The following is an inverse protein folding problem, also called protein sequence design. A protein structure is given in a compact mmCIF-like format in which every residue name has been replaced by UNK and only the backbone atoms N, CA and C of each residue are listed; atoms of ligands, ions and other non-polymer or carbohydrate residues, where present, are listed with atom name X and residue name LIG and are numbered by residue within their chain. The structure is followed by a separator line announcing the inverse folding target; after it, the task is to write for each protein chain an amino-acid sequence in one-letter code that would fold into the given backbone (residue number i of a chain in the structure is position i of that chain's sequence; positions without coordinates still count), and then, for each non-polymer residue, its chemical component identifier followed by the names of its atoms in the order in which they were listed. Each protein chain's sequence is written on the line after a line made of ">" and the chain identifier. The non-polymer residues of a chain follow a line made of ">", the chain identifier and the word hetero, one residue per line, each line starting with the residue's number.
data_IF_655044775849
#
_entry.id   IF_655044775849
#
_cell.length_a   1.000
_cell.length_b   1.000
_cell.length_c   1.000
_cell.angle_alpha   90.00
_cell.angle_beta   90.00
_cell.angle_gamma   90.00
#
_symmetry.space_group_name_H-M   'P 1'
#
loop_
_entity.id
_entity.type
_entity.pdbx_description
1 polymer ?
#
# COMPACT_ATOMS: atom_id res chain seq x y z
N UNK A 1 -21.96 9.47 -17.87
CA UNK A 1 -21.92 9.08 -16.68
C UNK A 1 -21.35 9.59 -15.85
N UNK A 2 -21.61 9.32 -14.65
CA UNK A 2 -20.89 10.31 -13.56
C UNK A 2 -19.14 10.24 -13.02
N UNK A 3 -18.47 10.74 -13.82
CA UNK A 3 -16.77 11.69 -13.20
C UNK A 3 -16.58 10.55 -12.11
N UNK A 4 -15.77 9.33 -12.06
CA UNK A 4 -15.61 8.74 -10.91
C UNK A 4 -14.42 9.51 -9.86
N UNK A 5 -14.67 9.28 -8.52
CA UNK A 5 -14.80 10.63 -7.72
C UNK A 5 -13.21 10.24 -7.42
N UNK A 6 -12.07 11.05 -7.42
CA UNK A 6 -10.60 10.69 -7.42
C UNK A 6 -10.55 10.27 -6.11
N UNK A 7 -11.00 10.73 -4.93
CA UNK A 7 -10.23 10.49 -3.80
C UNK A 7 -11.18 8.94 -3.62
N UNK A 8 -10.47 8.07 -2.67
CA UNK A 8 -10.26 7.08 -1.88
C UNK A 8 -11.95 6.89 -0.94
N UNK A 9 -12.54 5.88 -0.96
CA UNK A 9 -13.52 5.91 0.37
C UNK A 9 -13.62 6.35 1.29
N UNK A 10 -11.53 5.51 2.44
CA UNK A 10 -11.24 6.00 3.25
C UNK A 10 -10.93 7.49 3.79
N UNK A 11 -10.94 8.12 2.61
CA UNK A 11 -10.45 9.65 2.80
C UNK A 11 -11.80 10.49 2.17
N UNK A 12 -12.57 10.57 1.44
CA UNK A 12 -14.00 10.93 1.64
C UNK A 12 -14.82 10.46 3.02
N UNK A 13 -14.89 9.76 3.56
CA UNK A 13 -15.07 9.50 4.98
C UNK A 13 -14.92 10.25 5.82
N UNK A 14 -13.00 10.93 5.34
CA UNK A 14 -12.35 11.71 6.72
C UNK A 14 -13.10 13.42 6.28
N UNK A 15 -12.97 13.32 5.21
CA UNK A 15 -13.26 14.69 4.29
C UNK A 15 -14.68 15.23 5.04
N UNK A 16 -16.04 14.20 5.06
CA UNK A 16 -17.02 14.29 5.48
C UNK A 16 -16.93 14.32 6.74
N UNK A 17 -16.18 13.70 7.63
CA UNK A 17 -15.92 13.79 9.37
C UNK A 17 -15.48 15.39 9.70
N UNK A 18 -14.91 16.00 8.69
CA UNK A 18 -13.93 17.05 9.02
C UNK A 18 -15.10 18.59 8.53
N UNK A 19 -16.09 18.22 7.63
CA UNK A 19 -17.05 19.07 7.15
C UNK A 19 -18.34 18.56 7.87
N UNK A 20 -18.89 17.87 8.67
CA UNK A 20 -19.74 17.88 9.89
C UNK A 20 -18.97 18.61 11.23
N UNK A 21 -17.97 19.51 11.68
CA UNK A 21 -17.68 19.60 12.73
C UNK A 21 -18.31 20.80 12.91
N UNK A 22 -19.02 21.03 13.92
CA UNK A 22 -19.73 22.37 14.68
C UNK A 22 -18.45 23.37 14.76
N UNK A 23 -17.50 24.35 14.25
CA UNK A 23 -16.75 25.12 14.55
C UNK A 23 -17.40 26.61 15.57
N UNK A 24 -17.83 26.10 15.70
CA UNK A 24 -18.79 27.32 17.08
C UNK A 24 -18.44 26.97 18.18
N UNK A 25 -18.45 25.60 18.28
CA UNK A 25 -18.19 24.86 19.94
C UNK A 25 -16.75 24.85 19.90
N UNK A 26 -16.39 24.98 20.73
CA UNK A 26 -14.87 24.46 21.51
C UNK A 26 -14.70 23.26 20.92
N UNK A 27 -15.84 22.05 21.45
CA UNK A 27 -15.34 20.70 20.71
C UNK A 27 -15.17 20.12 19.40
N UNK A 28 -16.02 21.22 18.61
CA UNK A 28 -16.15 21.34 17.53
C UNK A 28 -15.15 21.41 16.84
N UNK A 29 -14.63 22.66 17.38
CA UNK A 29 -12.97 22.85 16.97
C UNK A 29 -11.88 21.73 17.19
N UNK A 30 -12.11 21.11 18.43
CA UNK A 30 -11.01 20.03 18.72
C UNK A 30 -10.98 18.91 17.54
N UNK A 31 -12.36 18.58 17.67
CA UNK A 31 -12.47 17.75 16.39
C UNK A 31 -12.22 17.90 15.09
N UNK A 32 -12.49 18.86 14.45
CA UNK A 32 -12.12 19.47 13.37
C UNK A 32 -10.21 19.19 13.09
N UNK A 33 -9.42 20.06 14.39
CA UNK A 33 -8.61 20.00 14.09
C UNK A 33 -7.94 18.37 14.54
N UNK A 34 -8.66 17.86 15.08
CA UNK A 34 -8.15 16.33 14.89
C UNK A 34 -8.91 15.19 13.72
N UNK A 35 -9.60 15.89 12.55
CA UNK A 35 -10.06 15.40 11.49
C UNK A 35 -8.96 15.91 10.68
N UNK A 36 -8.48 17.01 10.76
CA UNK A 36 -7.29 17.66 10.08
C UNK A 36 -6.17 16.76 9.94
N UNK A 37 -5.87 16.59 11.32
CA UNK A 37 -4.42 15.43 11.49
C UNK A 37 -4.98 14.06 10.51
N UNK A 38 -6.01 13.68 10.52
CA UNK A 38 -6.17 13.10 10.19
C UNK A 38 -6.75 12.27 8.32
N UNK A 39 -7.32 13.34 8.15
CA UNK A 39 -7.04 13.71 6.40
C UNK A 39 -5.89 13.87 6.15
N UNK A 40 -4.78 14.85 6.90
CA UNK A 40 -3.13 14.71 6.26
C UNK A 40 -2.57 13.24 6.52
N UNK A 41 -2.73 12.69 7.25
CA UNK A 41 -2.09 10.87 7.66
C UNK A 41 -2.79 10.18 6.58
N UNK A 42 -3.60 10.20 6.08
CA UNK A 42 -3.93 9.78 5.09
C UNK A 42 -3.94 10.00 3.85
N UNK A 43 -3.81 11.07 3.38
CA UNK A 43 -3.19 11.75 1.96
C UNK A 43 -1.12 11.66 2.17
N UNK A 44 -0.93 11.46 2.94
CA UNK A 44 0.46 11.20 2.94
C UNK A 44 0.42 9.49 2.58
N UNK A 45 -0.22 8.74 3.63
CA UNK A 45 -0.49 7.48 3.08
C UNK A 45 -0.72 7.25 1.63
N UNK A 46 -1.71 7.60 0.80
CA UNK A 46 -2.23 7.53 -0.68
C UNK A 46 -1.08 7.65 -1.56
N UNK A 47 -0.32 8.97 -0.93
CA UNK A 47 0.68 9.44 -2.00
C UNK A 47 1.97 8.63 -1.97
N UNK A 48 2.33 8.20 -1.04
CA UNK A 48 3.18 6.92 -0.62
C UNK A 48 3.02 5.70 -1.72
N UNK A 49 1.81 4.93 -1.20
CA UNK A 49 1.13 3.60 -1.83
C UNK A 49 1.02 4.11 -3.20
N UNK A 50 0.01 5.06 -4.05
CA UNK A 50 0.60 5.73 -5.59
C UNK A 50 1.86 5.70 -5.94
N UNK A 51 2.68 6.00 -5.19
CA UNK A 51 4.38 6.42 -5.58
C UNK A 51 4.71 4.94 -5.68
N UNK A 52 4.58 4.57 -5.08
CA UNK A 52 5.31 3.06 -5.00
C UNK A 52 4.54 2.58 -6.09
N UNK A 53 3.59 2.24 -6.63
CA UNK A 53 2.43 1.94 -7.18
C UNK A 53 2.85 2.55 -9.25
N UNK A 54 3.45 3.21 -9.43
CA UNK A 54 3.91 4.02 -10.62
C UNK A 54 5.45 4.07 -10.88
N UNK A 55 5.91 3.88 -9.60
CA UNK A 55 7.44 3.66 -9.76
C UNK A 55 7.71 1.84 -10.44
N UNK A 56 6.83 1.02 -9.63
CA UNK A 56 7.12 -0.45 -10.21
C UNK A 56 6.32 -0.60 -11.35
N UNK A 57 5.16 0.04 -11.55
CA UNK A 57 4.56 -0.30 -13.24
C UNK A 57 5.60 0.28 -14.12
N UNK A 58 6.65 0.90 -14.18
CA UNK A 58 7.72 0.83 -15.37
C UNK A 58 8.56 -0.27 -15.63
N UNK A 59 8.51 -1.29 -14.82
CA UNK A 59 9.45 -2.28 -14.21
C UNK A 59 9.05 -3.85 -14.92
N UNK A 60 7.57 -3.67 -15.65
CA UNK A 60 6.77 -4.60 -16.33
C UNK A 60 5.52 -5.00 -15.61
N UNK A 61 4.71 -4.57 -16.54
CA UNK A 61 2.80 -4.72 -15.99
C UNK A 61 2.57 -6.17 -15.85
N UNK A 62 1.87 -6.37 -14.77
CA UNK A 62 1.92 -8.03 -14.79
C UNK A 62 1.64 -8.41 -13.04
N UNK A 63 3.04 -8.36 -11.94
CA UNK A 63 3.18 -8.87 -10.98
C UNK A 63 2.78 -8.00 -9.74
N UNK A 64 1.82 -6.85 -9.69
CA UNK A 64 1.69 -5.94 -7.96
C UNK A 64 1.63 -6.11 -6.81
N UNK A 65 0.32 -7.88 -7.03
CA UNK A 65 0.45 -8.33 -5.71
C UNK A 65 1.37 -9.46 -5.44
N UNK A 66 2.31 -10.14 -6.65
CA UNK A 66 4.04 -10.99 -6.27
C UNK A 66 4.78 -10.06 -6.13
N UNK A 67 5.04 -8.92 -6.62
CA UNK A 67 5.79 -8.15 -5.91
C UNK A 67 5.64 -7.86 -4.56
N UNK A 68 4.23 -7.46 -4.21
CA UNK A 68 4.76 -7.18 -2.83
C UNK A 68 4.71 -8.48 -1.59
N UNK A 69 4.10 -9.25 -1.66
CA UNK A 69 4.73 -10.43 -0.84
C UNK A 69 6.16 -10.54 -1.00
N UNK A 70 6.58 -10.81 -2.08
CA UNK A 70 8.02 -10.92 -2.20
C UNK A 70 9.04 -10.10 -1.80
N UNK A 71 8.60 -8.65 -1.42
CA UNK A 71 9.14 -7.62 -1.38
C UNK A 71 9.24 -7.60 0.65
N UNK A 72 7.96 -8.49 0.90
CA UNK A 72 7.63 -8.42 2.24
C UNK A 72 8.63 -10.12 2.92
N UNK A 73 8.29 -10.85 2.13
CA UNK A 73 9.65 -12.11 2.38
C UNK A 73 10.66 -11.84 2.27
N UNK A 74 11.42 -10.52 1.79
CA UNK A 74 13.06 -10.23 1.71
C UNK A 74 12.88 -9.14 2.70
N UNK A 75 12.43 -8.49 3.40
CA UNK A 75 12.30 -8.05 4.36
C UNK A 75 12.21 -8.25 5.60
N UNK A 76 11.43 -9.91 5.47
CA UNK A 76 11.50 -11.23 6.88
C UNK A 76 12.78 -11.58 7.40
N UNK A 77 13.37 -12.15 5.87
CA UNK A 77 14.44 -12.36 5.85
C UNK A 77 16.07 -11.66 6.44
N UNK A 78 15.74 -10.24 6.05
CA UNK A 78 16.45 -9.34 5.81
C UNK A 78 17.11 -9.35 7.61
N UNK A 79 16.29 -9.81 8.05
CA UNK A 79 16.07 -9.67 10.01
C UNK A 79 16.77 -10.94 10.24
N UNK A 80 17.06 -12.09 9.58
CA UNK A 80 17.40 -13.50 9.83
C UNK A 80 16.12 -13.88 10.72
N UNK A 81 14.85 -13.62 10.05
CA UNK A 81 14.02 -14.56 10.15
C UNK A 81 12.80 -15.62 9.11
N UNK A 82 12.11 -15.98 9.26
CA UNK A 82 11.55 -17.08 7.86
C UNK A 82 9.72 -17.16 8.35
N UNK A 83 9.12 -16.90 7.61
CA UNK A 83 7.86 -17.69 7.39
C UNK A 83 7.66 -18.62 6.72
N UNK A 84 7.52 -20.17 6.71
CA UNK A 84 7.71 -21.88 6.08
C UNK A 84 6.55 -21.91 5.47
N UNK A 85 5.32 -20.99 5.81
CA UNK A 85 4.10 -20.94 5.23
C UNK A 85 2.72 -21.29 6.31
N UNK A 86 1.36 -21.09 5.87
CA UNK A 86 0.29 -20.74 6.94
C UNK A 86 0.85 -22.51 7.66
N UNK A 87 1.09 -23.62 7.08
CA UNK A 87 0.53 -25.23 7.66
C UNK A 87 1.70 -25.19 8.56
N UNK A 88 3.07 -25.31 8.06
CA UNK A 88 4.68 -25.44 8.69
C UNK A 88 4.74 -24.37 9.49
N UNK A 89 4.27 -23.09 9.45
CA UNK A 89 4.17 -22.57 10.68
C UNK A 89 3.79 -22.71 11.95
N UNK A 90 2.32 -23.20 11.79
CA UNK A 90 1.31 -23.36 12.74
C UNK A 90 1.97 -24.47 13.79
N UNK A 91 2.25 -25.83 12.55
CA UNK A 91 2.94 -26.75 13.65
C UNK A 91 4.15 -26.12 14.20
N UNK A 92 5.30 -25.60 13.41
CA UNK A 92 6.70 -25.28 14.34
C UNK A 92 6.05 -24.09 15.74
N UNK A 93 5.21 -23.75 15.48
CA UNK A 93 4.64 -22.99 16.42
C UNK A 93 4.44 -23.69 17.89
N UNK A 94 3.49 -24.35 17.43
CA UNK A 94 2.77 -25.44 18.16
C UNK A 94 3.93 -26.35 18.87
N UNK A 95 4.62 -26.92 18.21
CA UNK A 95 6.14 -27.90 18.53
C UNK A 95 6.73 -26.71 19.51
N UNK A 96 7.21 -25.47 19.19
CA UNK A 96 7.73 -24.82 20.06
C UNK A 96 7.32 -24.57 21.68
N UNK A 97 5.65 -24.25 21.73
CA UNK A 97 5.00 -24.10 22.62
C UNK A 97 4.85 -25.57 23.74
N UNK A 98 5.40 -26.91 22.70
CA UNK A 98 5.30 -28.04 23.56
C UNK A 98 6.18 -28.48 24.11
N UNK A 99 7.40 -27.65 23.84
CA UNK A 99 8.80 -27.25 24.04
C UNK A 99 8.90 -26.80 25.19
N UNK A 100 8.22 -25.37 25.83
CA UNK A 100 8.69 -24.40 26.30
C UNK A 100 7.48 -23.77 27.30
N UNK A 101 6.29 -24.54 27.06
CA UNK A 101 5.34 -24.30 27.68
C UNK A 101 5.15 -24.19 29.42
N UNK A 102 5.61 -25.48 29.21
CA UNK A 102 6.02 -25.46 31.40
C UNK A 102 6.92 -25.01 31.84
N UNK A 103 7.83 -24.02 31.11
CA UNK A 103 8.71 -22.73 31.57
C UNK A 103 10.42 -23.40 31.38
N UNK A 104 10.13 -24.85 31.16
CA UNK A 104 11.62 -25.47 30.88
C UNK A 104 12.68 -24.37 30.39
N UNK A 105 13.72 -23.91 30.56
CA UNK A 105 14.77 -23.42 29.89
C UNK A 105 15.61 -24.02 28.81
N UNK A 106 15.37 -23.86 27.44
CA UNK A 106 16.01 -24.62 26.34
C UNK A 106 17.02 -23.56 26.32
N UNK A 107 18.09 -24.00 25.25
CA UNK A 107 19.42 -23.16 24.70
C UNK A 107 19.05 -23.37 23.00
N UNK A 108 18.70 -22.80 22.23
CA UNK A 108 19.04 -22.31 20.95
C UNK A 108 19.60 -23.69 20.38
N UNK A 109 20.38 -24.62 20.90
CA UNK A 109 20.81 -25.61 20.23
C UNK A 109 20.73 -26.98 21.27
N UNK A 110 20.38 -27.60 21.46
CA UNK A 110 20.08 -28.81 22.56
C UNK A 110 21.52 -29.61 22.50
N UNK A 111 22.32 -29.61 21.95
CA UNK A 111 23.33 -30.00 22.19
C UNK A 111 24.49 -29.17 22.77
N UNK A 112 24.68 -29.06 24.10
CA UNK A 112 25.91 -28.27 24.83
C UNK A 112 27.48 -27.98 24.70
N UNK A 113 27.55 -26.87 24.45
CA UNK A 113 29.15 -26.56 24.30
C UNK A 113 29.29 -25.77 25.70
N UNK A 114 29.76 -26.07 26.52
CA UNK A 114 30.70 -25.75 27.82
C UNK A 114 30.44 -24.59 28.00
N UNK A 115 29.82 -23.82 28.61
CA UNK A 115 30.10 -22.11 28.94
C UNK A 115 29.07 -21.58 28.45
N UNK A 116 28.61 -21.48 26.84
CA UNK A 116 27.78 -20.14 26.34
C UNK A 116 27.05 -20.19 25.90
N UNK A 117 25.97 -20.99 26.11
CA UNK A 117 24.68 -21.34 25.34
C UNK A 117 23.55 -20.37 25.97
N UNK A 118 22.91 -19.21 25.91
CA UNK A 118 22.04 -18.59 26.09
C UNK A 118 20.26 -19.30 26.22
N UNK A 119 19.98 -19.46 27.48
CA UNK A 119 19.11 -20.17 27.75
C UNK A 119 17.70 -19.58 27.36
N UNK A 120 16.88 -19.45 26.66
CA UNK A 120 14.95 -19.01 26.42
C UNK A 120 14.35 -19.93 26.95
N UNK A 121 12.98 -19.36 27.50
CA UNK A 121 11.79 -18.90 28.29
C UNK A 121 10.84 -18.55 27.58
N UNK A 122 9.81 -19.31 27.24
CA UNK A 122 8.48 -18.65 26.76
C UNK A 122 8.10 -17.65 28.06
N UNK A 123 7.55 -16.40 28.02
CA UNK A 123 7.05 -15.69 28.93
C UNK A 123 5.58 -15.93 29.25
N UNK A 124 4.57 -16.44 30.75
CA UNK A 124 3.89 -16.65 30.62
C UNK A 124 2.91 -16.24 30.16
N UNK A 125 2.45 -14.90 29.28
CA UNK A 125 1.55 -14.51 28.46
C UNK A 125 1.86 -15.03 27.33
N UNK A 126 2.71 -15.74 26.75
CA UNK A 126 2.99 -16.43 25.54
C UNK A 126 2.74 -17.85 25.73
N UNK A 127 2.31 -18.44 26.62
CA UNK A 127 2.27 -19.91 26.62
C UNK A 127 0.78 -20.39 26.24
N UNK A 128 0.22 -19.96 24.70
CA UNK A 128 -0.64 -20.60 24.73
C UNK A 128 -0.71 -20.15 23.21
N UNK A 129 -0.86 -21.60 22.19
CA UNK A 129 -0.94 -20.79 20.88
C UNK A 129 -1.44 -19.50 20.57
N UNK A 130 -2.65 -19.43 20.80
CA UNK A 130 -3.27 -18.23 20.44
C UNK A 130 -2.17 -16.86 20.52
N UNK A 131 -2.25 -16.61 22.18
CA UNK A 131 -1.08 -15.86 22.27
C UNK A 131 0.41 -15.53 21.39
N UNK A 132 1.02 -16.81 21.69
CA UNK A 132 2.03 -16.83 20.77
C UNK A 132 1.77 -16.52 19.56
N UNK A 133 1.32 -16.99 18.90
CA UNK A 133 0.73 -16.54 17.00
C UNK A 133 0.50 -15.64 17.55
N UNK A 134 -0.61 -14.56 17.90
CA UNK A 134 -0.98 -13.12 17.72
C UNK A 134 0.81 -12.46 17.69
N UNK A 135 1.35 -12.77 18.87
CA UNK A 135 2.58 -12.04 18.79
C UNK A 135 3.75 -12.03 17.56
N UNK A 136 3.48 -13.47 17.05
CA UNK A 136 4.58 -13.73 15.90
C UNK A 136 3.62 -12.79 14.91
N UNK A 137 2.72 -12.89 14.81
CA UNK A 137 1.89 -12.17 13.41
C UNK A 137 2.38 -10.42 13.66
N UNK A 138 1.94 -10.08 14.92
CA UNK A 138 2.54 -8.53 15.03
C UNK A 138 3.62 -8.37 14.82
N UNK A 139 4.93 -9.25 15.25
CA UNK A 139 6.14 -8.71 14.50
C UNK A 139 6.37 -8.62 13.26
N UNK A 140 5.55 -10.04 12.32
CA UNK A 140 5.48 -9.64 10.67
C UNK A 140 5.01 -8.54 10.14
N UNK A 141 4.12 -8.28 11.10
CA UNK A 141 2.84 -6.75 10.92
C UNK A 141 3.90 -5.41 10.35
N UNK A 142 4.69 -5.92 11.43
CA UNK A 142 5.58 -4.68 12.24
C UNK A 142 7.38 -4.40 11.29
N UNK A 143 7.54 -5.92 10.94
CA UNK A 143 8.93 -5.72 9.61
C UNK A 143 8.17 -5.08 8.66
N UNK A 144 6.88 -5.70 8.18
CA UNK A 144 6.51 -5.19 7.15
C UNK A 144 5.90 -3.61 6.96
N UNK A 145 5.53 -2.77 8.18
CA UNK A 145 5.55 -1.52 8.31
C UNK A 145 6.96 -0.65 8.63
N UNK A 146 7.79 -1.41 9.11
CA UNK A 146 9.36 -0.72 9.04
C UNK A 146 9.94 -0.73 7.29
N UNK A 147 8.92 -1.66 6.80
CA UNK A 147 10.30 -2.25 5.58
C UNK A 147 8.61 -1.12 4.38
N UNK A 148 8.18 0.10 5.14
CA UNK A 148 7.54 0.64 4.19
C UNK A 148 6.32 0.47 3.31
N UNK A 149 5.99 -1.32 3.62
CA UNK A 149 4.98 -2.01 3.14
C UNK A 149 3.32 -2.03 3.64
N UNK A 150 2.48 -1.54 2.99
CA UNK A 150 0.95 -1.50 3.88
C UNK A 150 0.60 -2.24 3.02
N UNK A 151 0.06 -3.50 3.57
CA UNK A 151 -0.32 -4.50 3.33
C UNK A 151 -2.40 -4.72 3.96
N UNK A 152 -3.37 -5.16 2.80
CA UNK A 152 -4.73 -4.95 3.86
C UNK A 152 -4.48 -6.34 4.57
N UNK A 153 -5.81 -6.03 5.84
CA UNK A 153 -6.15 -7.26 6.35
C UNK A 153 -6.30 -7.94 5.87
N UNK A 154 -7.13 -8.27 4.49
CA UNK A 154 -7.60 -9.81 3.76
C UNK A 154 -6.29 -9.89 2.85
N UNK A 155 -5.28 -9.58 2.74
CA UNK A 155 -3.93 -9.99 2.31
C UNK A 155 -3.24 -10.51 3.25
N UNK A 156 -3.35 -9.61 4.02
CA UNK A 156 -2.40 -10.53 5.74
C UNK A 156 -3.41 -12.18 5.61
N UNK A 157 -4.38 -12.07 6.15
CA UNK A 157 -5.06 -13.09 6.16
C UNK A 157 -4.69 -14.51 5.26
N UNK A 158 -4.86 -13.79 3.89
CA UNK A 158 -4.11 -14.33 3.01
C UNK A 158 -2.74 -15.33 2.83
N UNK A 159 -1.47 -14.11 3.12
CA UNK A 159 -0.58 -14.29 3.35
C UNK A 159 -0.06 -15.29 4.49
N UNK A 160 -0.32 -15.35 5.59
CA UNK A 160 -0.22 -15.79 7.36
C UNK A 160 -0.86 -17.31 7.32
N UNK A 161 -2.19 -17.01 6.81
CA UNK A 161 -3.18 -18.20 7.06
C UNK A 161 -3.57 -19.12 5.23
N UNK A 162 -3.26 -17.98 4.52
CA UNK A 162 -4.23 -18.67 3.41
C UNK A 162 -5.35 -19.12 3.11
N UNK A 163 -6.15 -18.10 4.21
CA UNK A 163 -7.80 -17.50 3.54
C UNK A 163 -7.96 -16.28 4.22
N UNK A 164 -9.13 -15.90 3.97
CA UNK A 164 -9.87 -14.89 4.38
C UNK A 164 -10.83 -14.53 5.30
N UNK A 165 -10.57 -15.63 6.24
CA UNK A 165 -11.34 -16.11 7.54
C UNK A 165 -10.42 -15.00 8.98
N UNK A 166 -9.24 -14.66 8.88
CA UNK A 166 -8.19 -13.97 9.81
C UNK A 166 -8.49 -12.35 9.51
N UNK A 167 -9.32 -11.92 8.58
CA UNK A 167 -9.23 -10.59 8.31
C UNK A 167 -9.30 -9.68 9.45
N UNK A 168 -10.79 -9.65 10.41
CA UNK A 168 -10.55 -8.99 11.88
C UNK A 168 -9.54 -9.55 12.75
N UNK A 169 -8.85 -10.32 13.21
CA UNK A 169 -8.03 -10.64 13.83
C UNK A 169 -6.44 -9.76 13.20
N UNK A 170 -6.24 -9.54 11.89
CA UNK A 170 -4.99 -8.58 10.76
C UNK A 170 -5.61 -7.43 11.30
N UNK A 171 -6.99 -7.24 11.08
CA UNK A 171 -6.82 -5.57 11.41
C UNK A 171 -7.11 -5.11 12.86
N UNK A 172 -7.29 -5.94 13.66
CA UNK A 172 -6.95 -5.69 14.95
C UNK A 172 -5.34 -5.46 15.21
N UNK A 173 -4.18 -6.60 14.77
CA UNK A 173 -2.90 -5.98 14.84
C UNK A 173 -2.44 -5.07 14.29
N UNK A 174 -3.03 -4.76 13.15
CA UNK A 174 -2.64 -3.45 12.45
C UNK A 174 -2.91 -2.01 13.04
N UNK A 175 -3.94 -2.22 13.98
CA UNK A 175 -4.33 -1.19 14.59
C UNK A 175 -4.04 -0.47 15.58
N UNK A 176 -3.53 -1.65 16.60
CA UNK A 176 -2.37 -2.20 17.50
C UNK A 176 -1.22 -1.50 17.58
N UNK A 177 -0.50 -1.86 16.14
CA UNK A 177 0.76 -0.99 15.68
C UNK A 177 0.72 0.10 15.21
N UNK A 178 -0.41 1.09 14.87
CA UNK A 178 -0.55 2.23 14.86
C UNK A 178 -0.05 3.25 15.55
N UNK A 179 1.00 3.71 15.98
CA UNK A 179 1.46 4.71 16.55
C UNK A 179 1.35 5.92 16.78
N UNK A 180 0.78 6.79 17.02
CA UNK A 180 0.52 8.35 16.51
C UNK A 180 2.00 8.82 15.94
N UNK A 181 3.16 7.95 16.42
CA UNK A 181 4.56 8.68 15.22
C UNK A 181 4.49 7.96 13.69
N UNK A 182 3.27 7.07 13.76
CA UNK A 182 3.05 6.60 12.25
C UNK A 182 2.87 7.51 11.25
N UNK A 183 2.49 8.86 11.82
CA UNK A 183 2.36 9.81 10.41
C UNK A 183 3.33 10.26 10.58
N UNK A 184 4.24 10.87 11.11
CA UNK A 184 5.99 11.45 11.32
C UNK A 184 6.64 10.39 10.29
N UNK A 185 6.60 9.24 10.82
CA UNK A 185 7.40 8.12 10.07
C UNK A 185 6.91 8.04 8.61
N UNK A 186 5.64 8.14 8.55
CA UNK A 186 5.03 8.04 7.15
C UNK A 186 5.54 9.41 6.36
N UNK A 187 5.42 10.66 6.82
CA UNK A 187 5.81 11.83 6.01
C UNK A 187 7.57 11.73 5.95
N UNK A 188 8.34 10.84 6.80
CA UNK A 188 9.63 10.46 6.44
C UNK A 188 10.00 9.77 5.12
N UNK A 189 9.40 8.26 5.16
CA UNK A 189 9.42 7.46 4.55
C UNK A 189 8.51 7.89 2.94
N UNK A 190 7.47 9.04 2.89
CA UNK A 190 7.69 9.72 1.77
C UNK A 190 8.51 10.82 1.14
N UNK A 191 9.27 11.16 2.17
CA UNK A 191 10.21 11.99 1.67
C UNK A 191 11.42 11.30 1.14
N UNK A 192 11.72 10.15 1.63
CA UNK A 192 12.94 9.10 1.46
C UNK A 192 12.37 9.02 -0.29
N UNK A 193 11.38 8.00 -0.01
CA UNK A 193 10.63 7.74 -1.71
C UNK A 193 10.74 8.54 -2.71
N UNK A 194 10.58 10.06 -2.57
CA UNK A 194 10.66 11.07 -3.54
C UNK A 194 11.96 11.79 -3.83
N UNK A 195 13.29 11.55 -2.78
CA UNK A 195 14.09 11.47 -2.76
C UNK A 195 15.38 10.57 -3.82
N UNK A 196 14.32 9.10 -4.05
CA UNK A 196 14.83 7.68 -4.19
C UNK A 196 14.58 8.70 -6.00
N UNK A 197 13.50 9.33 -5.94
CA UNK A 197 12.94 9.00 -7.56
C UNK A 197 12.73 10.66 -8.33
N UNK A 198 13.93 11.55 -7.56
CA UNK A 198 13.88 12.97 -8.19
C UNK A 198 12.09 13.24 -7.89
N UNK A 199 11.26 13.26 -7.46
CA UNK A 199 10.08 14.24 -7.05
C UNK A 199 9.37 14.68 -8.82
N UNK A 200 9.28 14.62 -9.58
CA UNK A 200 8.46 14.72 -10.95
C UNK A 200 7.24 15.44 -10.45
N UNK A 201 6.66 15.38 -9.39
CA UNK A 201 5.54 16.21 -9.15
C UNK A 201 5.31 17.05 -8.36
N UNK A 202 6.37 17.19 -7.56
CA UNK A 202 7.01 18.55 -6.79
C UNK A 202 6.21 18.45 -5.32
N UNK A 203 6.05 16.93 -4.79
CA UNK A 203 5.47 16.51 -3.84
C UNK A 203 5.95 16.75 -2.48
N UNK A 204 7.26 17.49 -2.24
CA UNK A 204 8.45 17.52 -1.48
C UNK A 204 7.99 19.15 -1.04
N UNK A 205 7.34 19.87 -1.66
CA UNK A 205 6.45 21.27 -1.11
C UNK A 205 5.43 20.73 -0.44
N UNK A 206 5.13 19.65 -0.57
CA UNK A 206 3.59 19.37 0.82
C UNK A 206 4.68 19.19 2.41
N UNK A 207 5.58 19.05 2.20
CA UNK A 207 6.43 18.72 3.32
C UNK A 207 6.04 19.25 4.47
N UNK A 208 6.22 20.53 4.79
CA UNK A 208 5.60 21.47 5.67
C UNK A 208 4.64 21.48 6.28
N UNK A 209 3.74 20.99 5.19
CA UNK A 209 2.23 21.19 5.62
C UNK A 209 1.92 19.46 6.61
N UNK A 210 2.38 18.79 5.57
CA UNK A 210 2.19 17.20 6.60
C UNK A 210 2.77 17.67 7.88
N UNK A 211 4.23 18.36 8.01
CA UNK A 211 4.70 18.34 10.17
C UNK A 211 4.20 19.24 10.55
N UNK A 212 3.55 19.98 10.01
CA UNK A 212 2.64 20.68 10.99
C UNK A 212 1.36 20.12 11.42
N UNK A 213 1.05 19.02 10.58
CA UNK A 213 0.13 17.83 11.13
C UNK A 213 0.18 16.92 11.89
N UNK A 214 1.40 16.79 11.88
CA UNK A 214 1.82 15.29 12.78
C UNK A 214 2.70 15.60 13.65
N UNK A 215 2.45 17.23 14.05
CA UNK A 215 2.99 17.54 15.07
C UNK A 215 2.03 18.23 15.99
N UNK A 216 1.17 17.95 15.34
CA UNK A 216 -0.06 19.08 16.53
C UNK A 216 -0.64 17.81 17.16
N UNK A 217 -0.51 18.67 18.73
CA UNK A 217 -1.02 17.61 19.61
C UNK A 217 -2.28 18.66 20.31
N UNK A 218 -3.01 18.33 20.88
CA UNK A 218 -4.09 18.65 21.16
C UNK A 218 -3.63 19.57 22.81
N UNK A 219 -4.54 20.69 22.91
CA UNK A 219 -4.03 21.23 24.31
C UNK A 219 -4.49 20.50 25.40
N UNK A 220 -3.48 20.75 26.40
CA UNK A 220 -3.28 19.57 27.90
C UNK A 220 -4.36 19.88 28.27
N UNK A 221 -4.94 20.85 28.61
CA UNK A 221 -5.87 20.79 29.47
C UNK A 221 -7.45 20.24 29.09
N UNK A 222 -7.17 20.04 27.80
CA UNK A 222 -8.55 19.37 26.84
C UNK A 222 -9.49 20.44 26.50
N UNK A 223 -8.77 22.06 26.20
CA UNK A 223 -9.21 23.17 26.04
C UNK A 223 -9.64 22.46 24.49
N UNK A 224 -10.84 23.72 23.30
CA UNK A 224 -10.14 23.89 22.15
C UNK A 224 -9.00 24.66 21.49
N UNK A 225 -8.71 24.09 20.27
CA UNK A 225 -7.52 25.01 19.74
C UNK A 225 -7.80 26.34 18.98
N UNK A 226 -6.82 27.23 19.66
CA UNK A 226 -6.77 28.75 19.28
C UNK A 226 -7.65 28.51 17.76
N UNK A 227 -8.01 29.93 17.32
CA UNK A 227 -8.53 30.12 15.60
C UNK A 227 -7.32 29.95 14.80
N UNK A 228 -6.02 30.53 15.56
CA UNK A 228 -4.56 30.48 14.03
C UNK A 228 -4.27 29.05 14.19
N UNK A 229 -4.39 27.97 15.20
CA UNK A 229 -4.01 26.78 15.31
C UNK A 229 -5.05 26.15 14.27
N UNK A 230 -6.21 26.10 14.28
CA UNK A 230 -7.49 25.68 13.88
C UNK A 230 -7.21 25.97 12.16
N UNK A 231 -7.21 27.16 11.91
CA UNK A 231 -7.12 27.49 10.75
C UNK A 231 -5.60 27.03 9.68
N UNK A 232 -4.27 26.94 10.34
CA UNK A 232 -3.29 26.42 10.30
C UNK A 232 -3.64 25.23 9.78
N UNK A 233 -3.83 24.06 10.57
CA UNK A 233 -4.40 23.10 10.36
C UNK A 233 -5.15 23.00 9.51
N UNK A 234 -6.64 23.76 8.84
CA UNK A 234 -7.04 22.91 8.15
C UNK A 234 -6.35 23.56 6.68
N UNK A 235 -5.82 24.49 6.17
CA UNK A 235 -5.06 25.08 5.56
C UNK A 235 -4.01 24.18 5.03
N UNK A 236 -3.46 23.49 6.07
CA UNK A 236 -2.22 22.37 6.07
C UNK A 236 -3.02 21.47 5.34
N UNK A 237 -4.56 21.18 5.80
CA UNK A 237 -4.61 19.61 5.28
C UNK A 237 -5.27 19.68 3.88
N UNK A 238 -6.54 21.25 3.81
CA UNK A 238 -6.25 21.39 2.03
C UNK A 238 -5.06 21.74 1.11
N UNK A 239 -4.50 21.87 1.73
CA UNK A 239 -2.71 21.69 0.91
C UNK A 239 -2.16 20.04 0.34
N UNK A 240 -2.40 19.41 1.26
CA UNK A 240 -1.89 17.86 1.14
C UNK A 240 -3.24 16.95 0.68
N UNK A 241 -4.04 17.43 0.77
CA UNK A 241 -5.38 16.93 0.09
C UNK A 241 -5.46 17.19 -2.02
N UNK A 242 -4.74 19.24 -2.06
CA UNK A 242 -4.68 19.79 -3.03
C UNK A 242 -4.10 18.69 -3.51
N UNK A 243 -2.57 18.53 -3.08
CA UNK A 243 -1.30 17.81 -3.42
C UNK A 243 -1.56 16.54 -3.98
N UNK A 244 -2.53 15.80 -3.07
CA UNK A 244 -2.79 14.28 -3.45
C UNK A 244 -4.12 14.16 -4.77
N UNK A 245 -4.37 15.22 -4.99
CA UNK A 245 -5.50 15.12 -6.49
C UNK A 245 -4.76 15.76 -7.56
N UNK A 246 -4.11 16.87 -7.26
CA UNK A 246 -3.09 16.92 -8.28
C UNK A 246 -2.10 15.87 -9.24
N UNK A 247 -1.58 14.85 -7.90
CA UNK A 247 -0.59 14.19 -8.44
C UNK A 247 -1.55 12.83 -8.95
N UNK A 248 -2.32 12.73 -8.31
CA UNK A 248 -4.12 11.50 -9.10
C UNK A 248 -4.22 11.91 -10.73
N UNK A 249 -4.16 13.44 -11.14
CA UNK A 249 -4.43 13.86 -11.88
C UNK A 249 -3.34 14.12 -13.07
N UNK A 250 -2.24 14.31 -12.66
CA UNK A 250 -1.00 13.90 -13.51
C UNK A 250 -0.57 12.30 -13.35
N UNK A 251 -0.57 11.59 -12.40
CA UNK A 251 0.04 10.16 -12.40
C UNK A 251 -0.53 9.08 -12.68
N UNK A 252 -2.21 9.27 -12.32
CA UNK A 252 -3.22 8.57 -12.29
C UNK A 252 -3.90 8.38 -13.43
N UNK A 253 -3.70 8.95 -14.49
CA UNK A 253 -4.17 8.88 -15.80
C UNK A 253 -3.84 7.81 -16.97
N UNK A 254 -2.92 7.18 -16.37
CA UNK A 254 -2.54 6.04 -17.31
C UNK A 254 -3.22 4.64 -17.73
N UNK A 255 -4.17 4.70 -17.45
CA UNK A 255 -5.57 3.48 -17.68
C UNK A 255 -6.24 4.08 -19.00
N UNK A 256 -5.80 4.37 -19.63
CA UNK A 256 -6.40 4.54 -21.17
C UNK A 256 -6.67 5.58 -22.00
N UNK A 257 -6.19 5.40 -23.50
CA UNK A 257 -6.72 6.67 -24.35
C UNK A 257 -5.91 7.80 -24.82
N UNK A 258 -5.23 8.09 -25.97
CA UNK A 258 -4.56 8.74 -26.22
C UNK A 258 -4.90 10.23 -26.21
N UNK A 259 -4.16 10.77 -26.70
CA UNK A 259 -4.44 12.62 -26.74
C UNK A 259 -3.40 13.72 -25.96
N UNK A 260 -2.29 13.92 -26.04
CA UNK A 260 -1.23 15.05 -26.14
C UNK A 260 -2.24 16.21 -26.59
N UNK A 261 -2.26 17.27 -26.11
CA UNK A 261 -2.78 18.55 -26.43
C UNK A 261 -1.83 19.47 -25.86
N UNK A 262 -0.39 19.74 -26.77
CA UNK A 262 0.07 20.46 -26.61
C UNK A 262 -0.18 22.10 -27.19
N UNK A 263 -0.12 23.25 -27.43
CA UNK A 263 -0.98 23.90 -28.48
C UNK A 263 0.34 24.82 -28.82
N UNK A 264 0.20 23.90 -30.27
CA UNK A 264 1.78 24.70 -31.08
C UNK A 264 1.01 24.58 -32.79
N UNK A 265 0.94 26.32 -33.17
CA UNK A 265 0.99 26.37 -34.31
C UNK A 265 0.98 26.15 -36.04
N UNK A 266 0.14 26.61 -36.41
CA UNK A 266 0.96 26.72 -37.91
C UNK A 266 0.26 25.49 -39.06
N UNK A 267 -0.67 26.20 -39.93
CA UNK A 267 -1.79 25.57 -40.80
C UNK A 267 -1.29 25.68 -42.04
N UNK A 268 -0.82 24.87 -42.64
CA UNK A 268 -0.70 25.13 -44.82
C UNK A 268 -0.37 23.84 -45.15
N UNK A 269 -1.12 23.78 -45.95
CA UNK A 269 -1.84 22.40 -47.18
C UNK A 269 -0.92 21.46 -47.58
N UNK A 270 -2.03 20.85 -48.35
CA UNK A 270 -2.50 19.63 -49.03
C UNK A 270 -1.81 18.52 -49.65
N UNK A 271 -2.32 17.66 -49.58
CA UNK A 271 -1.25 16.22 -50.27
C UNK A 271 -1.64 15.29 -50.29
N UNK A 272 -2.71 14.42 -51.05
CA UNK A 272 -3.46 12.69 -51.27
C UNK A 272 -2.34 12.05 -50.93
N UNK A 273 -2.56 10.99 -50.40
CA UNK A 273 -1.77 9.58 -50.85
C UNK A 273 -2.66 8.42 -50.09
N UNK A 274 -2.73 7.01 -50.90
CA UNK A 274 -3.14 5.82 -50.12
C UNK A 274 -2.26 4.67 -49.13
N UNK A 275 -2.83 3.97 -48.95
CA UNK A 275 -2.31 3.21 -48.11
C UNK A 275 -1.37 2.38 -47.55
N UNK A 276 -0.22 2.66 -46.92
CA UNK A 276 0.95 1.71 -46.85
C UNK A 276 0.82 0.92 -45.26
N UNK A 277 1.00 -0.48 -45.88
CA UNK A 277 1.10 -1.27 -44.33
C UNK A 277 2.60 -1.16 -43.90
N UNK A 278 2.30 -1.50 -42.19
CA UNK A 278 3.48 -1.68 -41.46
C UNK A 278 3.53 -2.72 -40.59
N UNK A 279 4.10 -4.03 -40.80
CA UNK A 279 3.75 -4.99 -39.85
C UNK A 279 5.03 -4.53 -38.63
N UNK A 280 4.60 -4.11 -37.43
CA UNK A 280 5.20 -4.05 -36.41
C UNK A 280 4.43 -4.10 -34.86
N UNK A 281 4.58 -5.35 -34.72
CA UNK A 281 4.01 -5.33 -33.55
C UNK A 281 3.68 -6.88 -33.21
N UNK A 282 3.73 -7.63 -34.32
CA UNK A 282 3.20 -9.61 -34.23
C UNK A 282 4.05 -10.03 -32.84
N UNK A 283 3.22 -9.95 -31.38
CA UNK A 283 3.66 -10.81 -30.05
C UNK A 283 3.40 -12.35 -30.71
N UNK A 284 4.41 -13.02 -31.06
CA UNK A 284 3.90 -14.54 -31.32
C UNK A 284 3.22 -14.75 -30.63
N UNK A 285 2.05 -15.82 -30.94
CA UNK A 285 0.74 -15.92 -30.37
C UNK A 285 0.67 -17.41 -30.36
N UNK A 286 1.36 -17.81 -28.85
CA UNK A 286 2.07 -19.56 -28.68
C UNK A 286 0.89 -20.55 -28.40
N UNK A 287 -0.04 -20.39 -28.37
CA UNK A 287 -1.72 -20.41 -27.99
C UNK A 287 -3.01 -20.31 -28.57
N UNK A 288 -3.66 -21.55 -29.54
CA UNK A 288 -4.81 -21.21 -30.46
C UNK A 288 -6.15 -20.64 -29.01
N UNK A 289 -6.98 -19.70 -29.40
CA UNK A 289 -7.90 -18.96 -28.78
C UNK A 289 -9.45 -19.78 -28.68
N UNK A 290 -9.46 -20.19 -27.91
CA UNK A 290 -10.48 -21.10 -27.48
C UNK A 290 -11.71 -20.49 -27.81
N UNK A 291 -12.28 -19.02 -27.91
CA UNK A 291 -13.12 -18.72 -28.44
C UNK A 291 -13.79 -18.93 -30.08
N UNK A 292 -12.37 -18.72 -30.45
CA UNK A 292 -12.71 -19.03 -32.36
C UNK A 292 -12.87 -20.73 -32.11
N UNK A 293 -12.19 -21.16 -31.69
CA UNK A 293 -12.00 -22.44 -31.47
C UNK A 293 -13.27 -23.35 -31.40
N UNK A 294 -14.43 -22.74 -30.20
CA UNK A 294 -15.41 -23.45 -30.01
C UNK A 294 -16.95 -22.51 -30.38
N UNK A 295 -16.59 -20.76 -30.98
CA UNK A 295 -17.80 -20.15 -31.22
C UNK A 295 -17.32 -19.98 -32.60
N UNK A 296 -16.47 -19.71 -33.28
CA UNK A 296 -16.02 -19.31 -34.43
C UNK A 296 -15.65 -18.54 -34.64
N UNK A 297 -15.76 -17.30 -33.39
CA UNK A 297 -15.28 -16.04 -33.40
C UNK A 297 -15.18 -15.61 -32.03
N UNK A 298 -13.66 -14.34 -32.24
CA UNK A 298 -13.66 -13.88 -31.06
C UNK A 298 -14.22 -12.68 -30.69
N UNK A 299 -14.35 -12.22 -29.65
CA UNK A 299 -15.16 -10.80 -29.37
C UNK A 299 -13.52 -9.66 -29.51
N UNK A 300 -12.43 -10.24 -28.70
CA UNK A 300 -11.38 -9.53 -29.05
C UNK A 300 -10.77 -9.41 -30.80
N UNK A 301 -11.54 -9.77 -31.16
CA UNK A 301 -10.84 -9.82 -33.24
C UNK A 301 -9.41 -9.57 -32.98
N UNK A 302 -8.58 -8.52 -33.83
CA UNK A 302 -7.46 -8.98 -33.95
C UNK A 302 -6.69 -8.36 -33.00
N UNK A 303 -7.13 -7.55 -31.80
CA UNK A 303 -6.45 -7.15 -30.36
C UNK A 303 -5.98 -8.85 -29.46
N UNK A 304 -6.89 -9.87 -30.09
CA UNK A 304 -6.69 -11.08 -29.53
C UNK A 304 -5.74 -11.76 -28.99
N UNK A 305 -4.87 -12.06 -27.40
CA UNK A 305 -3.63 -12.77 -27.73
C UNK A 305 -3.26 -13.90 -27.89
N UNK A 306 -4.08 -14.78 -28.29
CA UNK A 306 -4.04 -16.11 -28.75
C UNK A 306 -4.64 -15.83 -29.95
N UNK A 307 -3.82 -17.06 -30.48
CA UNK A 307 -3.61 -17.57 -32.28
C UNK A 307 -5.41 -17.89 -32.45
N UNK A 308 -5.84 -17.36 -33.75
CA UNK A 308 -7.04 -17.29 -34.60
C UNK A 308 -7.23 -18.25 -35.15
N UNK A 309 -5.62 -18.84 -35.61
CA UNK A 309 -5.65 -20.17 -36.93
C UNK A 309 -4.10 -20.72 -36.42
N UNK A 310 -4.11 -21.32 -36.86
CA UNK A 310 -2.51 -22.62 -37.00
C UNK A 310 -1.29 -22.05 -37.26
N UNK A 311 -1.80 -20.67 -38.76
CA UNK A 311 -0.90 -19.99 -39.37
C UNK A 311 -0.45 -18.75 -38.43
N UNK A 312 -0.98 -18.59 -37.51
CA UNK A 312 -0.80 -16.58 -36.67
C UNK A 312 0.00 -17.90 -35.24
N UNK A 313 -0.34 -18.96 -35.44
CA UNK A 313 0.84 -19.48 -33.98
C UNK A 313 2.26 -19.84 -34.45
N UNK A 314 2.40 -20.40 -35.79
CA UNK A 314 3.57 -20.56 -36.19
C UNK A 314 4.09 -19.29 -37.03
N UNK A 315 3.81 -18.23 -36.67
CA UNK A 315 4.42 -16.97 -36.94
C UNK A 315 5.03 -16.80 -36.07
#
# INVERSE_FOLDING_TARGET
>A
MLCGCWLSRPLQRKLVSLVHCSLSEPEGRARAARAARSLGERCALELLLQHHQHHQAGAGAGGGGQQLSAALWAAVRARGCQFLGPHMQEEVLRLVLLALEDGSPLSRKVSKREGDSSLMQLKEEFCTYEALRREHDAQIVQIASEAGLRIAPEQWSSLLYGDAAHRSHMQSLVDKLQSPQSFAQSVHELSLALQRTGDPAGLAALRPHFDLLAHWEPPPDGGAPTWEELSRCALAARACLQGLVAFMGAFGGRRGGGGSSSPGRGRAEAGGGSPSHNPGGSRYKTSLCRDVAQRGSCPRGAHCTFAHSQEEMDR
#
